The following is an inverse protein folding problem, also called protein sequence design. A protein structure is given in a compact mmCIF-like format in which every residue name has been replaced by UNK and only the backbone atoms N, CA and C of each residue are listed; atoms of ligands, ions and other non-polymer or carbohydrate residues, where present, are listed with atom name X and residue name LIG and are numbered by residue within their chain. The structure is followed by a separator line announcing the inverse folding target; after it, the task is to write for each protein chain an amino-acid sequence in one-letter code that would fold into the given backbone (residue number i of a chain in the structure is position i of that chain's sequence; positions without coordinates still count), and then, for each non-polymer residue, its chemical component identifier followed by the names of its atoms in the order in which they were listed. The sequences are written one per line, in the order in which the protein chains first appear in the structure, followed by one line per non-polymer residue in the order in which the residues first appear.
data_IF_301925067831
#
_entry.id   IF_301925067831
#
_cell.length_a   1.000
_cell.length_b   1.000
_cell.length_c   1.000
_cell.angle_alpha   90.00
_cell.angle_beta   90.00
_cell.angle_gamma   90.00
#
_symmetry.space_group_name_H-M   'P 1'
#
loop_
_entity.id
_entity.type
_entity.pdbx_description
1 polymer ?
#
# COMPACT_ATOMS: atom_id res chain seq x y z
N UNK A 1 4.02 4.47 2.26
CA UNK A 1 4.18 3.56 1.36
C UNK A 1 3.59 4.05 0.24
N UNK A 2 4.51 4.32 -0.92
CA UNK A 2 3.99 4.24 -2.33
C UNK A 2 4.23 3.05 -2.75
N UNK A 3 3.56 2.31 -3.79
CA UNK A 3 3.49 1.46 -4.64
C UNK A 3 3.52 1.70 -5.83
N UNK A 4 4.11 1.67 -7.07
CA UNK A 4 4.25 2.35 -8.61
C UNK A 4 4.51 1.11 -9.38
N UNK A 5 3.12 0.90 -10.25
CA UNK A 5 2.83 0.29 -11.04
C UNK A 5 3.17 0.98 -12.42
N UNK A 6 3.76 0.01 -13.51
CA UNK A 6 3.50 0.21 -14.81
C UNK A 6 2.64 0.48 -15.25
N UNK A 7 2.02 1.18 -16.49
CA UNK A 7 0.70 0.97 -16.75
C UNK A 7 0.39 -0.31 -17.67
N UNK A 8 -0.68 -0.57 -16.70
CA UNK A 8 -1.88 -2.22 -17.05
C UNK A 8 -1.09 -3.41 -16.10
N UNK A 9 0.65 -2.80 -15.66
CA UNK A 9 0.90 -3.78 -14.45
C UNK A 9 0.06 -4.86 -13.17
N UNK A 10 -0.95 -3.33 -12.81
CA UNK A 10 -1.97 -3.56 -11.53
C UNK A 10 -2.98 -4.39 -12.54
N UNK A 11 -3.06 -5.34 -12.20
CA UNK A 11 -3.93 -6.51 -12.32
C UNK A 11 -5.04 -6.71 -11.21
N UNK A 12 -6.41 -5.74 -11.62
CA UNK A 12 -7.71 -5.88 -10.51
C UNK A 12 -8.64 -7.20 -11.23
N UNK A 13 -8.33 -7.79 -11.83
CA UNK A 13 -8.80 -9.64 -12.07
C UNK A 13 -8.49 -10.23 -11.31
N UNK A 14 -7.56 -9.75 -10.34
CA UNK A 14 -6.68 -10.93 -9.12
C UNK A 14 -7.62 -10.01 -8.02
N UNK A 15 -8.03 -10.96 -6.86
CA UNK A 15 -8.28 -11.07 -5.56
C UNK A 15 -7.43 -9.91 -4.33
N UNK A 16 -6.17 -10.07 -4.62
CA UNK A 16 -4.81 -10.25 -3.82
C UNK A 16 -3.65 -9.87 -4.26
N UNK A 17 -3.16 -9.30 -4.26
CA UNK A 17 -1.68 -8.30 -4.20
C UNK A 17 -0.74 -8.51 -2.66
N UNK A 18 0.15 -9.62 -2.95
CA UNK A 18 1.07 -9.60 -1.82
C UNK A 18 2.02 -8.57 -2.09
N UNK A 19 2.62 -7.86 -1.21
CA UNK A 19 3.84 -7.57 -1.21
C UNK A 19 4.99 -7.72 0.02
N UNK A 20 6.13 -7.89 -0.52
CA UNK A 20 7.14 -7.96 0.47
C UNK A 20 7.43 -6.85 1.62
N UNK A 21 7.65 -6.98 2.82
CA UNK A 21 8.45 -6.30 3.54
C UNK A 21 9.65 -6.80 3.68
N UNK A 22 10.02 -5.59 3.06
CA UNK A 22 12.14 -5.48 3.07
C UNK A 22 12.51 -4.43 3.48
N UNK A 23 12.90 -4.25 4.75
CA UNK A 23 13.79 -3.13 4.78
C UNK A 23 15.39 -2.81 4.37
N UNK A 24 15.62 -1.81 3.77
CA UNK A 24 15.14 -0.53 4.23
C UNK A 24 13.64 0.27 3.32
N UNK A 25 13.16 1.03 3.90
CA UNK A 25 11.84 1.72 3.38
C UNK A 25 12.56 2.79 3.16
N UNK A 26 12.38 3.68 1.54
CA UNK A 26 13.37 4.86 1.38
C UNK A 26 11.93 5.86 1.66
N UNK A 27 12.78 7.04 2.17
CA UNK A 27 11.61 8.17 2.13
C UNK A 27 10.89 8.86 1.23
N UNK A 28 9.58 8.68 0.59
CA UNK A 28 9.50 9.69 -0.60
C UNK A 28 9.83 11.19 -0.14
N UNK A 29 10.20 12.21 -0.78
CA UNK A 29 10.03 13.65 -1.17
C UNK A 29 8.67 13.82 -1.67
N UNK A 30 8.23 15.37 -1.36
CA UNK A 30 7.34 15.40 -2.22
C UNK A 30 7.76 16.04 -3.63
N UNK A 31 8.71 15.93 -4.22
CA UNK A 31 9.18 16.27 -5.28
C UNK A 31 8.89 15.44 -6.37
N UNK A 32 9.16 14.04 -5.17
CA UNK A 32 9.31 12.96 -6.05
C UNK A 32 7.82 11.98 -6.34
N UNK A 33 7.02 12.53 -6.26
CA UNK A 33 5.54 12.22 -6.05
C UNK A 33 4.85 12.80 -7.87
N UNK A 34 4.73 11.78 -8.79
CA UNK A 34 4.14 12.45 -9.60
C UNK A 34 2.92 12.88 -9.62
N UNK A 35 2.74 14.49 -9.69
CA UNK A 35 1.18 15.06 -9.90
C UNK A 35 0.44 14.60 -11.07
N UNK A 36 0.56 13.55 -11.84
CA UNK A 36 0.10 13.47 -13.06
C UNK A 36 -0.36 11.91 -12.76
N UNK A 37 -0.36 11.23 -11.96
CA UNK A 37 -0.61 9.50 -12.10
C UNK A 37 -1.16 9.62 -10.88
N UNK A 38 -2.80 8.69 -11.55
CA UNK A 38 -4.16 8.36 -10.90
C UNK A 38 -3.72 7.17 -10.14
N UNK A 39 -3.75 7.75 -8.51
CA UNK A 39 -3.39 6.89 -7.35
C UNK A 39 -4.63 6.48 -6.46
N UNK A 40 -4.62 5.24 -5.80
CA UNK A 40 -5.54 5.17 -5.37
C UNK A 40 -4.98 5.04 -3.49
N UNK A 41 -5.18 5.63 -2.61
CA UNK A 41 -5.25 5.24 -1.38
C UNK A 41 -5.71 3.95 -0.68
N UNK A 42 -5.07 2.83 -0.15
CA UNK A 42 -5.24 1.80 0.32
C UNK A 42 -5.45 2.13 1.82
N UNK A 43 -6.75 1.20 1.92
CA UNK A 43 -7.33 1.80 3.32
C UNK A 43 -6.53 0.99 4.61
N UNK A 44 -6.44 1.01 5.90
CA UNK A 44 -6.71 -0.32 6.58
C UNK A 44 -7.33 -1.59 6.44
N UNK A 45 -8.96 -1.68 5.58
CA UNK A 45 -9.53 -2.76 6.05
C UNK A 45 -9.22 -2.95 4.59
N UNK A 46 -8.33 -2.77 3.52
CA UNK A 46 -8.15 -2.95 2.37
C UNK A 46 -6.83 -4.13 2.71
N UNK A 47 -6.18 -4.22 3.40
CA UNK A 47 -4.78 -4.83 4.29
C UNK A 47 -5.53 -5.99 4.39
N UNK A 48 -4.54 -7.72 4.26
CA UNK A 48 -4.82 -8.31 4.10
C UNK A 48 -3.44 -9.21 5.29
N UNK A 49 -3.68 -9.77 6.42
CA UNK A 49 -2.49 -10.55 6.53
C UNK A 49 -2.74 -12.01 6.93
N UNK A 50 -1.46 -12.56 5.80
CA UNK A 50 -0.93 -14.14 5.79
C UNK A 50 -0.51 -14.37 6.52
N UNK A 51 -0.73 -15.66 7.51
CA UNK A 51 0.46 -16.33 8.58
C UNK A 51 0.98 -17.46 7.59
N UNK A 52 1.19 -17.76 6.84
CA UNK A 52 1.89 -18.27 6.12
C UNK A 52 2.77 -17.87 5.05
N UNK A 53 3.11 -16.17 5.58
CA UNK A 53 3.64 -15.14 4.68
C UNK A 53 4.13 -13.83 5.68
N UNK A 54 4.84 -14.43 7.06
CA UNK A 54 4.90 -13.07 7.71
C UNK A 54 5.48 -11.89 7.23
N UNK A 55 6.69 -12.11 6.26
CA UNK A 55 7.09 -11.07 5.78
C UNK A 55 7.04 -10.51 4.61
N UNK A 56 5.35 -10.18 4.36
CA UNK A 56 4.65 -9.58 3.96
C UNK A 56 3.10 -9.16 3.87
N UNK A 57 2.54 -8.35 3.13
CA UNK A 57 1.15 -8.06 3.83
C UNK A 57 0.63 -7.94 2.42
N UNK A 58 -0.86 -8.35 2.25
CA UNK A 58 -2.00 -8.28 1.54
C UNK A 58 -2.35 -7.45 1.20
N UNK A 59 -2.85 -7.04 0.01
CA UNK A 59 -3.70 -5.96 -0.18
C UNK A 59 -4.75 -6.30 -0.76
N UNK A 60 -6.40 -6.29 -0.98
CA UNK A 60 -7.62 -6.37 -1.79
C UNK A 60 -7.69 -5.90 -2.42
N UNK A 61 -7.34 -6.49 -4.00
CA UNK A 61 -7.56 -5.68 -4.56
C UNK A 61 -9.19 -5.78 -4.99
N UNK A 62 -10.06 -6.31 -4.77
CA UNK A 62 -11.50 -6.60 -4.78
C UNK A 62 -12.44 -5.53 -3.85
N UNK A 63 -11.42 -5.53 -2.39
CA UNK A 63 -12.53 -4.41 -1.84
C UNK A 63 -11.80 -3.18 -2.17
N UNK A 64 -10.73 -3.20 -2.99
CA UNK A 64 -10.51 -1.31 -3.60
C UNK A 64 -11.83 -1.51 -5.11
N UNK A 65 -11.15 -2.41 -5.55
CA UNK A 65 -12.46 -2.34 -7.01
C UNK A 65 -13.80 -2.27 -6.23
N UNK A 66 -14.21 -2.66 -5.52
CA UNK A 66 -15.60 -2.02 -5.13
C UNK A 66 -16.04 -0.75 -4.82
N UNK A 67 -14.57 -0.39 -3.96
CA UNK A 67 -15.13 1.26 -3.38
C UNK A 67 -14.58 1.77 -4.43
N UNK A 68 -14.09 1.58 -5.76
CA UNK A 68 -14.21 2.41 -6.58
C UNK A 68 -14.32 1.94 -8.19
N UNK A 69 -15.73 1.23 -7.50
CA UNK A 69 -16.25 0.57 -9.26
C UNK A 69 -16.43 1.18 -10.16
N UNK A 70 -16.81 2.58 -10.08
CA UNK A 70 -17.04 3.94 -11.17
C UNK A 70 -15.29 4.31 -11.48
N UNK A 71 -14.93 4.35 -10.67
CA UNK A 71 -13.54 5.37 -10.69
C UNK A 71 -12.58 4.14 -11.70
N UNK A 72 -12.63 2.78 -11.91
CA UNK A 72 -11.91 2.23 -12.53
C UNK A 72 -12.45 1.79 -13.48
N UNK A 73 -13.94 1.93 -13.61
CA UNK A 73 -14.49 1.28 -15.12
C UNK A 73 -14.37 2.73 -16.19
N UNK A 74 -13.92 4.06 -15.46
CA UNK A 74 -13.49 5.18 -16.26
C UNK A 74 -12.11 5.67 -16.55
N UNK A 75 -11.11 4.79 -15.75
CA UNK A 75 -9.77 5.36 -15.37
C UNK A 75 -9.35 3.76 -15.04
N UNK A 76 -8.95 3.07 -16.30
CA UNK A 76 -8.23 1.67 -15.94
C UNK A 76 -6.91 1.67 -15.89
N UNK A 77 -6.30 2.72 -15.85
CA UNK A 77 -4.60 3.01 -15.62
C UNK A 77 -3.95 3.63 -14.37
N UNK A 78 -4.81 3.21 -13.63
CA UNK A 78 -4.06 3.45 -12.30
C UNK A 78 -2.89 2.88 -12.14
N UNK A 79 -2.16 3.76 -11.64
CA UNK A 79 -0.77 3.54 -11.31
C UNK A 79 0.15 3.10 -10.50
N UNK A 80 -0.50 4.05 -8.97
CA UNK A 80 -0.17 3.92 -7.70
C UNK A 80 -1.05 3.67 -6.80
N UNK A 81 -0.33 3.13 -5.49
CA UNK A 81 -1.20 2.51 -4.64
C UNK A 81 -0.05 3.24 -3.16
N UNK A 82 -1.06 4.15 -1.92
CA UNK A 82 -1.00 4.81 -1.26
C UNK A 82 -1.24 4.17 -0.07
N UNK A 83 -0.23 3.97 0.63
CA UNK A 83 -0.89 3.12 1.91
C UNK A 83 -0.02 3.52 3.10
N UNK A 84 -0.35 4.10 4.46
CA UNK A 84 0.51 4.65 5.34
C UNK A 84 0.71 3.51 5.96
N UNK A 85 2.49 4.10 6.68
CA UNK A 85 2.85 2.65 7.15
C UNK A 85 2.51 2.80 8.48
N UNK A 86 1.66 3.72 9.32
CA UNK A 86 1.19 2.85 10.43
C UNK A 86 0.64 2.22 10.25
N UNK A 87 -0.52 1.88 9.45
CA UNK A 87 -1.62 1.00 8.96
C UNK A 87 -0.70 -0.46 8.71
N UNK A 88 0.02 -0.22 7.74
CA UNK A 88 0.73 -1.91 8.04
C UNK A 88 1.54 -2.27 8.91
N UNK A 89 1.88 -1.50 9.97
CA UNK A 89 2.51 -1.75 11.52
C UNK A 89 1.27 -2.40 12.21
N UNK A 90 0.61 -1.77 11.96
CA UNK A 90 -0.53 -1.98 12.91
C UNK A 90 -1.39 -3.57 12.94
N UNK A 91 -1.53 -3.61 11.54
CA UNK A 91 -1.85 -5.19 10.56
C UNK A 91 -1.06 -6.34 11.22
N UNK A 92 0.20 -5.85 11.67
CA UNK A 92 1.15 -6.70 10.96
C UNK A 92 1.98 -6.88 12.48
N UNK A 93 1.09 -6.05 13.72
CA UNK A 93 1.56 -6.11 15.06
C UNK A 93 2.86 -5.71 15.21
N UNK A 94 3.56 -4.91 14.73
CA UNK A 94 5.28 -4.43 14.66
C UNK A 94 4.96 -3.89 16.39
N UNK A 95 6.20 -4.55 16.66
CA UNK A 95 6.55 -3.36 17.95
C UNK A 95 7.97 -2.35 17.13
N UNK A 96 7.52 -0.79 17.05
CA UNK A 96 8.57 0.14 16.28
C UNK A 96 8.48 1.02 17.43
N UNK A 97 8.16 1.07 18.61
CA UNK A 97 8.35 1.74 20.34
C UNK A 97 9.94 1.69 20.16
N UNK A 98 11.04 0.32 19.78
CA UNK A 98 12.44 0.29 20.06
C UNK A 98 13.20 1.22 19.40
N UNK A 99 12.73 1.29 17.96
CA UNK A 99 13.13 1.59 16.60
C UNK A 99 13.25 3.27 16.27
N UNK A 100 12.63 3.82 17.62
CA UNK A 100 12.53 5.42 17.55
C UNK A 100 12.96 5.95 18.86
N UNK A 101 14.52 6.94 19.15
CA UNK A 101 14.66 7.43 20.45
C UNK A 101 13.41 8.65 20.50
N UNK A 102 12.90 8.79 21.73
CA UNK A 102 12.38 9.44 21.84
C UNK A 102 13.27 10.47 22.34
N UNK A 103 13.55 11.69 22.22
CA UNK A 103 14.73 12.91 22.38
C UNK A 103 13.76 13.74 23.30
N UNK A 104 13.73 13.26 24.73
CA UNK A 104 13.06 14.12 25.62
C UNK A 104 13.98 16.13 25.31
N UNK A 105 13.24 17.05 25.51
CA UNK A 105 13.59 18.05 25.15
C UNK A 105 15.24 18.43 26.37
#
# INVERSE_FOLDING_TARGET
MALRFQPNELDFSKTTLYIPISAPFQQLHMEEIPELEAGITVLIEDLIVNPARPASFGISLSRIKQRHTLLLDEYPSIQQLWIRMTDIEEVLQMEIRSLYSWSSK
#
